data_IF_999854769958
#
_entry.id   IF_999854769958
#
_cell.length_a   1.000
_cell.length_b   1.000
_cell.length_c   1.000
_cell.angle_alpha   90.00
_cell.angle_beta   90.00
_cell.angle_gamma   90.00
#
_symmetry.space_group_name_H-M   'P 1'
#
loop_
_entity.id
_entity.type
_entity.pdbx_description
1 polymer ?
#
# COMPACT_ATOMS: atom_id res chain seq x y z
N UNK A 1 9.77 17.70 9.93
CA UNK A 1 10.21 16.71 11.05
C UNK A 1 10.57 15.04 10.16
N UNK A 2 10.08 14.79 9.34
CA UNK A 2 9.81 13.92 8.26
C UNK A 2 10.99 13.90 7.40
N UNK A 3 11.29 15.37 7.12
CA UNK A 3 12.32 15.89 5.91
C UNK A 3 13.04 15.62 5.32
N UNK A 4 14.13 15.61 7.03
CA UNK A 4 15.94 14.99 7.02
C UNK A 4 16.14 13.30 6.65
N UNK A 5 15.23 12.60 6.75
CA UNK A 5 15.10 11.39 6.54
C UNK A 5 15.11 11.21 5.16
N UNK A 6 14.20 11.49 4.67
CA UNK A 6 14.22 11.57 2.95
C UNK A 6 15.32 11.85 2.09
N UNK A 7 15.71 12.60 2.70
CA UNK A 7 16.82 13.21 1.67
C UNK A 7 18.42 12.34 2.14
N UNK A 8 18.48 11.84 3.44
CA UNK A 8 19.19 11.01 3.48
C UNK A 8 19.58 9.40 2.90
N UNK A 9 20.55 9.19 2.08
CA UNK A 9 19.96 7.58 1.33
C UNK A 9 20.50 6.78 2.31
N UNK A 10 21.12 7.05 3.36
CA UNK A 10 21.31 5.64 4.19
C UNK A 10 20.37 5.71 5.31
N UNK A 11 19.72 6.71 5.88
CA UNK A 11 18.21 6.10 6.17
C UNK A 11 16.99 5.13 5.42
N UNK A 12 17.04 5.91 4.33
CA UNK A 12 16.16 5.12 3.32
C UNK A 12 16.45 3.44 3.41
N UNK A 13 18.04 3.55 2.78
CA UNK A 13 18.50 2.21 2.43
C UNK A 13 18.02 1.31 4.01
N UNK A 14 18.48 1.57 4.95
CA UNK A 14 17.67 1.32 6.92
C UNK A 14 16.86 0.97 6.79
N UNK A 15 15.91 1.60 6.10
CA UNK A 15 14.52 1.36 6.47
C UNK A 15 13.95 0.48 5.60
N UNK A 16 14.44 0.65 3.94
CA UNK A 16 14.36 -0.48 3.09
C UNK A 16 14.49 -1.71 3.67
N UNK A 17 15.80 -2.17 4.60
CA UNK A 17 16.09 -3.18 4.73
C UNK A 17 15.48 -3.90 5.99
N UNK A 18 15.17 -2.73 6.90
CA UNK A 18 13.98 -3.13 7.63
C UNK A 18 12.45 -3.57 7.39
N UNK A 19 12.12 -3.10 6.33
CA UNK A 19 11.17 -3.01 6.08
C UNK A 19 11.03 -4.52 5.19
N UNK A 20 11.88 -5.19 4.11
CA UNK A 20 12.00 -6.30 3.51
C UNK A 20 11.74 -7.46 5.10
N UNK A 21 12.89 -7.12 5.64
CA UNK A 21 12.77 -8.47 6.78
C UNK A 21 11.85 -8.17 7.43
N UNK A 22 10.90 -7.57 7.95
CA UNK A 22 9.51 -7.58 8.61
C UNK A 22 8.30 -7.97 7.28
N UNK A 23 8.80 -8.15 5.85
CA UNK A 23 7.99 -8.92 4.77
C UNK A 23 8.26 -10.12 4.77
N UNK A 24 9.39 -9.90 4.46
CA UNK A 24 9.83 -11.54 4.55
C UNK A 24 10.00 -12.58 5.95
N UNK A 25 9.59 -11.52 6.83
CA UNK A 25 9.18 -12.69 7.69
C UNK A 25 7.68 -13.01 7.85
N UNK A 26 6.54 -12.25 7.78
CA UNK A 26 5.34 -11.95 7.61
C UNK A 26 5.17 -13.13 6.56
N UNK A 27 5.75 -12.43 5.23
CA UNK A 27 4.99 -13.73 3.94
C UNK A 27 5.33 -14.77 4.73
N UNK A 28 6.65 -15.59 5.34
CA UNK A 28 7.00 -17.00 5.38
C UNK A 28 5.81 -17.13 6.64
N UNK A 29 4.85 -16.66 7.46
CA UNK A 29 3.82 -16.80 8.08
C UNK A 29 2.85 -17.08 7.21
N UNK A 30 2.56 -16.21 6.19
CA UNK A 30 1.35 -16.33 5.44
C UNK A 30 1.64 -17.64 4.64
N UNK A 31 2.93 -18.36 4.18
CA UNK A 31 3.11 -18.96 3.23
C UNK A 31 2.65 -20.30 3.74
N UNK A 32 3.29 -20.38 5.36
CA UNK A 32 3.14 -21.22 5.94
C UNK A 32 1.79 -22.40 6.23
N UNK A 33 0.84 -21.23 6.72
CA UNK A 33 -0.42 -21.35 6.53
C UNK A 33 -1.28 -21.67 5.14
N UNK A 34 -0.67 -20.91 4.08
CA UNK A 34 -1.19 -21.28 3.09
C UNK A 34 -0.13 -21.12 1.76
N UNK A 35 0.16 -22.29 1.18
CA UNK A 35 1.61 -22.73 0.15
C UNK A 35 1.16 -21.97 -0.83
N UNK A 36 1.94 -21.79 -1.84
CA UNK A 36 2.09 -20.30 -2.77
C UNK A 36 1.32 -19.18 -2.90
N UNK A 37 0.71 -18.37 -1.70
CA UNK A 37 0.33 -17.63 -1.40
C UNK A 37 1.58 -16.28 -2.07
N UNK A 38 2.33 -16.39 -1.29
CA UNK A 38 3.15 -15.17 -1.24
C UNK A 38 3.33 -14.45 -3.06
N UNK A 39 3.93 -16.16 -3.73
CA UNK A 39 4.08 -15.87 -5.53
C UNK A 39 2.58 -15.46 -6.25
N UNK A 40 1.58 -15.53 -5.50
CA UNK A 40 0.43 -14.66 -5.78
C UNK A 40 0.02 -13.38 -5.44
N UNK A 41 0.42 -13.67 -4.30
CA UNK A 41 0.56 -11.94 -4.24
C UNK A 41 1.37 -10.74 -4.58
N UNK A 42 2.66 -11.11 -4.78
CA UNK A 42 3.21 -10.75 -5.57
C UNK A 42 3.35 -10.68 -7.13
N UNK A 43 2.95 -11.99 -7.80
CA UNK A 43 2.17 -11.23 -8.92
C UNK A 43 0.88 -10.16 -9.18
N UNK A 44 0.50 -10.09 -8.27
CA UNK A 44 -1.20 -9.70 -8.01
C UNK A 44 -0.64 -7.78 -7.82
N UNK A 45 0.26 -7.66 -6.78
CA UNK A 45 0.52 -6.11 -6.84
C UNK A 45 1.82 -5.96 -8.38
N UNK A 46 2.42 -6.49 -8.67
CA UNK A 46 3.17 -6.70 -9.72
C UNK A 46 1.95 -6.34 -11.32
N UNK A 47 1.17 -6.69 -10.96
CA UNK A 47 -0.12 -6.62 -11.80
C UNK A 47 -0.85 -5.09 -12.17
N UNK A 48 -1.49 -5.12 -10.64
CA UNK A 48 -1.60 -3.36 -10.07
C UNK A 48 -0.59 -2.36 -10.60
N UNK A 49 0.55 -2.62 -10.35
CA UNK A 49 1.61 -1.71 -10.35
C UNK A 49 1.60 -1.48 -12.32
N UNK A 50 1.93 -2.69 -12.96
CA UNK A 50 1.94 -2.43 -14.29
C UNK A 50 1.12 -2.09 -14.58
N UNK A 51 -0.32 -2.08 -14.56
CA UNK A 51 -1.76 -1.76 -14.69
C UNK A 51 -1.92 -0.39 -14.54
N UNK A 52 -1.83 0.16 -13.51
CA UNK A 52 -1.65 1.29 -12.97
C UNK A 52 -0.38 2.83 -14.05
N UNK A 53 0.95 2.06 -14.17
CA UNK A 53 1.44 2.45 -14.89
C UNK A 53 1.12 2.44 -16.29
N UNK A 54 0.39 1.92 -17.16
CA UNK A 54 -0.20 2.07 -18.13
C UNK A 54 -1.48 2.96 -18.38
N UNK A 55 -2.37 2.67 -17.34
CA UNK A 55 -2.89 3.71 -17.22
C UNK A 55 -2.73 5.16 -17.14
N UNK A 56 -1.82 5.63 -15.69
CA UNK A 56 -1.10 7.14 -15.61
C UNK A 56 -0.07 7.20 -16.90
N UNK A 57 0.55 6.27 -17.94
CA UNK A 57 0.71 6.62 -19.09
C UNK A 57 0.29 7.74 -19.93
N UNK A 58 -1.16 6.92 -20.61
CA UNK A 58 -2.06 7.00 -21.32
C UNK A 58 -2.50 8.51 -21.13
N UNK A 59 -2.29 8.82 -19.87
CA UNK A 59 -2.95 10.24 -19.31
C UNK A 59 -4.61 10.04 -19.23
N UNK A 60 -5.10 8.90 -19.40
CA UNK A 60 -5.84 9.09 -18.62
C UNK A 60 -6.95 9.64 -17.53
N UNK A 61 -5.75 9.45 -16.34
CA UNK A 61 -6.51 10.26 -14.82
C UNK A 61 -5.51 10.77 -15.08
N UNK A 62 -6.04 12.31 -14.66
CA UNK A 62 -5.72 13.47 -14.60
C UNK A 62 -5.22 13.76 -13.12
N UNK A 63 -4.18 13.56 -12.62
CA UNK A 63 -3.68 13.66 -11.08
C UNK A 63 -4.07 15.29 -10.43
N UNK A 64 -5.01 15.24 -10.19
CA UNK A 64 -5.26 16.77 -9.46
C UNK A 64 -5.06 17.00 -8.41
N UNK A 65 -5.15 18.64 -7.82
CA UNK A 65 -5.11 18.99 -6.16
C UNK A 65 -6.19 18.13 -5.56
N UNK A 66 -7.54 18.13 -6.12
CA UNK A 66 -8.31 17.57 -5.50
C UNK A 66 -8.65 15.82 -5.52
N UNK A 67 -7.78 15.19 -6.76
CA UNK A 67 -7.42 13.57 -6.40
C UNK A 67 -6.40 13.52 -5.49
N UNK A 68 -5.58 13.98 -5.41
CA UNK A 68 -4.68 13.93 -3.96
C UNK A 68 -5.20 14.38 -2.42
N UNK A 69 -6.39 15.03 -2.17
CA UNK A 69 -6.63 15.71 -0.96
C UNK A 69 -8.09 14.75 -1.01
N UNK A 70 -8.02 14.00 -2.13
CA UNK A 70 -9.38 12.83 -2.00
C UNK A 70 -8.56 11.03 -1.61
N UNK A 71 -7.49 11.01 -1.76
CA UNK A 71 -6.29 10.09 -1.61
C UNK A 71 -6.39 10.52 -0.20
N UNK A 72 -5.77 11.78 0.26
CA UNK A 72 -5.07 11.48 2.00
C UNK A 72 -6.44 11.29 2.74
N UNK A 73 -7.62 12.01 2.28
CA UNK A 73 -9.07 11.76 2.72
C UNK A 73 -9.38 9.70 3.28
N UNK A 74 -9.29 9.10 2.30
CA UNK A 74 -9.58 7.71 2.20
C UNK A 74 -8.28 7.36 2.81
N UNK A 75 -7.37 8.10 2.62
CA UNK A 75 -6.03 6.86 3.47
C UNK A 75 -6.56 7.18 5.29
N UNK A 76 -7.00 8.33 5.45
CA UNK A 76 -7.12 8.78 7.03
C UNK A 76 -8.40 8.16 7.18
N UNK A 77 -9.34 8.01 6.59
CA UNK A 77 -10.31 7.20 7.07
C UNK A 77 -10.14 5.24 7.09
N UNK A 78 -9.58 4.61 6.14
CA UNK A 78 -8.94 3.55 6.79
C UNK A 78 -8.09 3.84 8.10
N UNK A 79 -7.44 4.43 8.64
CA UNK A 79 -6.77 4.67 9.61
C UNK A 79 -7.50 4.79 10.94
N UNK A 80 -8.27 5.94 10.16
CA UNK A 80 -9.18 5.52 11.18
C UNK A 80 -10.40 4.61 11.81
N UNK A 81 -10.61 3.83 10.99
CA UNK A 81 -11.75 2.40 10.93
C UNK A 81 -10.42 1.67 12.12
N UNK A 82 -9.29 0.96 11.22
CA UNK A 82 -8.27 0.07 11.98
C UNK A 82 -7.81 1.14 13.60
N UNK A 83 -7.78 2.35 13.95
CA UNK A 83 -7.56 2.87 15.06
C UNK A 83 -9.06 2.87 16.19
N UNK A 84 -10.06 2.80 15.52
CA UNK A 84 -11.87 2.14 15.71
C UNK A 84 -11.63 0.87 16.44
N UNK A 85 -11.20 -0.17 15.22
CA UNK A 85 -11.21 -1.45 15.35
C UNK A 85 -10.14 -1.43 16.91
N UNK A 86 -8.81 -0.91 16.79
CA UNK A 86 -8.44 -1.58 17.83
C UNK A 86 -8.39 -0.67 19.49
N UNK A 87 -9.38 0.04 19.64
CA UNK A 87 -10.67 0.38 20.80
C UNK A 87 -10.87 0.01 21.20
N UNK A 88 -12.01 -0.64 20.08
CA UNK A 88 -13.23 -1.69 20.76
C UNK A 88 -12.78 -2.92 20.73
N UNK A 89 -11.86 -3.44 20.40
CA UNK A 89 -11.09 -4.77 20.74
C UNK A 89 -10.26 -4.58 21.91
N UNK A 90 -9.81 -3.49 22.40
CA UNK A 90 -9.67 -3.43 23.98
C UNK A 90 -10.35 -3.52 24.79
N UNK A 91 -12.08 -2.67 24.65
CA UNK A 91 -13.13 -3.46 25.60
C UNK A 91 -13.48 -4.44 24.95
N UNK A 92 -12.99 -5.63 24.22
CA UNK A 92 -13.34 -6.40 24.07
C UNK A 92 -14.69 -6.90 23.21
N UNK A 93 -15.13 -5.72 22.26
CA UNK A 93 -16.33 -5.47 21.83
C UNK A 93 -15.23 -6.13 19.79
N UNK A 94 -15.34 -7.33 20.09
CA UNK A 94 -14.44 -7.68 18.61
C UNK A 94 -15.89 -7.22 17.19
N UNK A 95 -15.42 -6.09 16.60
CA UNK A 95 -16.59 -6.00 15.45
C UNK A 95 -16.37 -6.97 14.47
N UNK A 96 -17.34 -7.57 14.31
CA UNK A 96 -17.54 -9.10 13.30
C UNK A 96 -17.16 -8.85 11.76
N UNK A 97 -17.89 -7.41 11.51
CA UNK A 97 -18.06 -7.45 10.12
C UNK A 97 -16.29 -7.10 9.53
N UNK A 98 -15.03 -6.81 10.23
CA UNK A 98 -13.96 -6.36 9.73
C UNK A 98 -12.95 -7.51 9.86
N UNK A 99 -13.35 -8.16 10.79
CA UNK A 99 -12.58 -9.41 10.79
C UNK A 99 -12.93 -10.80 10.39
N UNK A 100 -14.39 -10.82 9.93
CA UNK A 100 -15.10 -11.80 9.60
C UNK A 100 -14.30 -12.14 8.20
N UNK A 101 -14.16 -13.45 7.71
CA UNK A 101 -14.19 -14.03 6.34
C UNK A 101 -15.60 -13.56 5.72
N UNK A 102 -16.39 -12.80 6.12
CA UNK A 102 -17.38 -12.59 5.38
C UNK A 102 -17.02 -11.50 3.92
N UNK A 103 -18.42 -11.56 3.14
CA UNK A 103 -18.18 -10.43 1.67
C UNK A 103 -17.76 -9.37 1.93
N UNK A 104 -18.01 -8.66 2.99
CA UNK A 104 -17.74 -7.32 3.52
C UNK A 104 -16.29 -7.46 3.35
N UNK A 105 -15.52 -8.37 4.28
CA UNK A 105 -13.94 -8.39 4.30
C UNK A 105 -12.74 -8.12 3.13
N UNK A 106 -13.64 -8.89 2.55
CA UNK A 106 -13.07 -9.20 1.07
C UNK A 106 -13.20 -7.84 0.12
N UNK A 107 -14.68 -7.16 0.26
CA UNK A 107 -14.82 -6.33 -0.03
C UNK A 107 -14.36 -4.73 -0.30
N UNK A 108 -14.23 -4.72 1.53
CA UNK A 108 -12.87 -3.70 2.07
C UNK A 108 -11.29 -4.23 2.09
N UNK A 109 -10.93 -5.44 1.11
CA UNK A 109 -9.13 -5.40 1.33
C UNK A 109 -9.46 -5.24 -0.25
N UNK A 110 -10.40 -5.15 -1.31
CA UNK A 110 -10.34 -5.26 -2.36
C UNK A 110 -10.18 -3.61 -2.52
N UNK A 111 -11.26 -2.25 -1.93
CA UNK A 111 -10.97 -0.93 -1.84
C UNK A 111 -9.49 -0.68 -1.41
N UNK A 112 -9.76 -1.13 -0.40
CA UNK A 112 -7.88 -1.01 0.36
C UNK A 112 -6.88 -0.75 -1.16
N UNK A 113 -6.89 -2.34 -1.67
CA UNK A 113 -5.74 -2.56 -2.99
C UNK A 113 -6.37 -1.02 -3.75
N UNK A 114 -7.53 -0.80 -3.92
CA UNK A 114 -7.94 -0.25 -5.29
C UNK A 114 -7.19 1.40 -4.70
N UNK A 115 -7.63 1.92 -3.37
CA UNK A 115 -7.10 3.02 -3.36
C UNK A 115 -5.80 3.02 -3.18
N UNK A 116 -4.77 1.82 -3.12
CA UNK A 116 -3.43 1.58 -2.63
C UNK A 116 -3.08 2.46 -4.39
N UNK A 117 -3.62 1.63 -5.40
CA UNK A 117 -3.51 1.52 -6.97
C UNK A 117 -3.69 3.20 -7.07
N UNK A 118 -4.61 3.83 -6.71
CA UNK A 118 -4.51 5.26 -6.79
C UNK A 118 -3.45 6.16 -6.31
N UNK A 119 -3.02 6.09 -4.75
CA UNK A 119 -2.32 6.05 -4.48
C UNK A 119 -0.49 5.88 -4.79
N UNK A 120 -0.37 4.82 -5.90
CA UNK A 120 0.60 4.64 -7.25
C UNK A 120 0.54 5.85 -8.45
N UNK A 121 -0.97 5.55 -8.43
CA UNK A 121 -0.78 6.61 -9.48
C UNK A 121 -0.14 8.45 -9.14
N UNK A 122 -0.65 8.29 -8.11
CA UNK A 122 -0.33 9.99 -7.56
C UNK A 122 1.53 9.74 -7.56
N UNK A 123 1.90 8.71 -6.91
CA UNK A 123 3.60 8.60 -6.67
C UNK A 123 4.24 8.81 -8.13
N UNK A 124 3.15 7.85 -9.13
CA UNK A 124 3.76 8.84 -10.28
C UNK A 124 3.81 9.71 -11.07
N UNK A 125 3.03 10.74 -10.71
CA UNK A 125 2.55 11.97 -11.04
C UNK A 125 3.80 12.87 -10.05
N UNK A 126 3.55 12.51 -8.78
CA UNK A 126 5.29 13.33 -8.21
C UNK A 126 6.77 13.20 -8.98
N UNK A 127 7.11 11.59 -9.22
CA UNK A 127 8.35 10.87 -9.68
C UNK A 127 8.10 12.31 -11.35
N UNK A 128 7.26 12.20 -11.95
CA UNK A 128 7.15 13.16 -13.18
C UNK A 128 7.25 14.40 -13.02
N UNK A 129 6.57 15.17 -12.15
CA UNK A 129 6.22 16.58 -12.06
C UNK A 129 8.09 16.94 -11.27
N UNK A 130 8.29 16.11 -10.30
CA UNK A 130 9.99 16.03 -10.14
C UNK A 130 10.81 15.89 -10.99
N UNK A 131 10.78 15.35 -12.38
CA UNK A 131 11.77 15.13 -13.13
C UNK A 131 11.24 16.50 -14.43
N UNK A 132 10.09 17.12 -14.18
CA UNK A 132 9.55 17.97 -15.35
C UNK A 132 10.63 19.46 -15.03
N UNK A 133 10.37 19.42 -13.30
CA UNK A 133 10.84 20.83 -12.74
C UNK A 133 12.18 20.71 -12.42
N UNK A 134 12.89 20.13 -12.93
CA UNK A 134 14.48 19.86 -12.95
C UNK A 134 15.12 19.37 -11.15
N UNK A 135 14.10 18.67 -10.02
CA UNK A 135 14.25 18.67 -9.25
C UNK A 135 15.54 18.23 -8.48
N UNK A 136 16.06 18.59 -7.43
CA UNK A 136 17.42 18.38 -6.74
C UNK A 136 17.25 16.60 -6.60
N UNK A 137 18.81 16.20 -6.79
CA UNK A 137 19.07 14.85 -6.43
C UNK A 137 18.29 13.99 -5.62
N UNK A 138 17.86 15.13 -4.26
CA UNK A 138 18.03 14.30 -3.10
C UNK A 138 16.34 13.62 -3.14
N UNK A 139 15.64 14.98 -4.04
CA UNK A 139 14.03 14.15 -4.20
C UNK A 139 13.81 13.36 -5.00
N UNK A 140 14.81 12.78 -5.46
CA UNK A 140 14.56 10.81 -6.24
C UNK A 140 14.18 10.28 -5.26
N UNK A 141 15.29 10.51 -3.78
CA UNK A 141 15.04 9.48 -3.00
C UNK A 141 14.12 9.27 -2.47
N UNK A 142 13.45 10.49 -2.25
CA UNK A 142 11.70 10.83 -1.50
C UNK A 142 10.85 10.10 -2.56
N UNK A 143 11.15 10.41 -3.68
CA UNK A 143 9.92 9.55 -4.51
C UNK A 143 9.94 8.05 -4.84
N UNK A 144 11.30 7.90 -4.59
CA UNK A 144 11.85 6.43 -4.16
C UNK A 144 11.14 5.96 -3.58
N UNK A 145 11.52 6.14 -1.70
CA UNK A 145 10.59 6.26 -0.57
C UNK A 145 9.10 6.29 -1.27
N UNK A 146 8.37 6.73 -1.09
CA UNK A 146 6.54 7.15 -1.78
C UNK A 146 6.42 5.54 -2.69
N UNK A 147 6.76 5.52 -3.55
CA UNK A 147 6.11 4.27 -4.21
C UNK A 147 7.03 2.92 -3.34
N UNK A 148 8.15 2.65 -2.86
CA UNK A 148 8.06 2.01 -2.20
C UNK A 148 7.66 1.42 -1.30
N UNK A 149 7.14 2.58 -0.01
CA UNK A 149 6.04 2.28 1.02
C UNK A 149 4.93 2.10 0.33
N UNK A 150 4.22 2.36 -0.91
CA UNK A 150 2.98 2.06 -1.40
C UNK A 150 3.10 0.86 -2.34
N UNK A 151 3.73 -0.08 -2.57
CA UNK A 151 4.31 -1.21 -3.55
C UNK A 151 3.85 -2.45 -2.32
N UNK A 152 4.39 -2.27 -1.44
CA UNK A 152 4.27 -2.52 0.23
C UNK A 152 3.53 -3.16 0.49
N UNK A 153 2.39 -1.59 0.82
CA UNK A 153 1.60 -1.71 1.43
C UNK A 153 0.52 -2.62 0.41
N UNK A 154 0.45 -1.99 -1.07
CA UNK A 154 -0.28 -3.13 -1.53
C UNK A 154 -0.20 -4.48 -1.46
N UNK A 155 0.97 -4.81 -1.62
CA UNK A 155 1.63 -6.25 -1.30
C UNK A 155 1.04 -6.88 -0.07
N UNK A 156 1.05 -6.09 1.19
CA UNK A 156 0.77 -6.48 2.47
C UNK A 156 -1.32 -7.09 2.41
N UNK A 157 -1.77 -5.94 1.91
CA UNK A 157 -3.14 -5.90 1.44
C UNK A 157 -3.50 -7.18 0.17
N UNK A 158 -2.60 -7.40 -0.41
CA UNK A 158 -2.86 -8.47 -1.59
C UNK A 158 -2.75 -9.69 -0.74
N UNK A 159 -1.71 -9.98 0.02
CA UNK A 159 -1.38 -11.49 1.02
C UNK A 159 -2.83 -11.15 2.02
N UNK A 160 -3.65 -10.18 2.08
CA UNK A 160 -4.37 -10.34 3.14
C UNK A 160 -5.75 -10.78 2.24
N UNK A 161 -5.79 -10.32 1.18
CA UNK A 161 -6.93 -10.48 0.50
C UNK A 161 -6.98 -12.04 0.04
N UNK A 162 -6.01 -12.86 -0.08
CA UNK A 162 -5.73 -14.08 -0.33
C UNK A 162 -5.80 -14.86 0.41
N UNK A 163 -5.61 -14.51 1.38
CA UNK A 163 -5.81 -15.59 3.03
C UNK A 163 -7.73 -15.33 3.23
N UNK A 164 -7.83 -14.36 2.85
CA UNK A 164 -9.49 -14.30 3.15
C UNK A 164 -9.90 -15.05 2.48
N UNK A 165 -9.86 -15.27 0.82
CA UNK A 165 -10.53 -16.12 -0.40
C UNK A 165 -9.57 -17.47 0.04
N UNK A 166 -8.66 -18.07 0.87
CA UNK A 166 -8.22 -19.04 0.79
C UNK A 166 -8.90 -19.90 2.02
N UNK A 167 -9.18 -19.13 3.01
CA UNK A 167 -9.76 -19.47 4.24
C UNK A 167 -11.33 -20.07 4.53
N UNK A 168 -11.89 -19.56 2.87
CA UNK A 168 -13.70 -19.82 3.17
C UNK A 168 -13.04 -21.10 2.45
N UNK A 169 -12.11 -21.92 2.22
CA UNK A 169 -12.03 -22.98 1.46
C UNK A 169 -12.04 -24.31 2.10
#
# INVERSE_FOLDING_TARGET
>A
MFTGLADNPIAVLTYAALQGLFLGGTSLIFESIYPGIAIQAFLGTTAVFGGMLIIYRTGVIPVTENFRIALFSAMSAIFMIYMLTLILGIFGIEIPYIHSNGLIGIGFSVLVIGIGAFCLASDFDFVERGVENGAPKSMEWRAVFGLMVTLIWIYLEMLRLLAKLNSRR
#
